data_IF_070321998088
#
_entry.id   IF_070321998088
#
_cell.length_a   1.000
_cell.length_b   1.000
_cell.length_c   1.000
_cell.angle_alpha   90.00
_cell.angle_beta   90.00
_cell.angle_gamma   90.00
#
_symmetry.space_group_name_H-M   'P 1'
#
loop_
_entity.id
_entity.type
_entity.pdbx_description
1 polymer ?
#
# COMPACT_ATOMS: atom_id res chain seq x y z
N UNK A 1 -6.92 20.76 -6.28
CA UNK A 1 -7.33 20.85 -7.34
C UNK A 1 -6.10 19.19 -7.81
N UNK A 2 -7.60 18.31 -7.98
CA UNK A 2 -6.83 16.51 -8.75
C UNK A 2 -6.78 16.73 -10.43
N UNK A 3 -6.06 16.74 -11.08
CA UNK A 3 -6.01 16.56 -12.35
C UNK A 3 -6.47 14.64 -12.68
N UNK A 4 -7.66 14.92 -13.67
CA UNK A 4 -8.05 13.65 -13.84
C UNK A 4 -7.25 13.04 -15.17
N UNK A 5 -7.00 12.20 -15.24
CA UNK A 5 -6.41 11.61 -16.51
C UNK A 5 -6.93 10.10 -16.98
N UNK A 6 -7.75 10.63 -18.01
CA UNK A 6 -8.71 9.42 -18.85
C UNK A 6 -7.23 9.01 -19.47
N UNK A 7 -6.47 8.51 -18.99
CA UNK A 7 -4.62 7.91 -20.11
C UNK A 7 -4.51 8.60 -20.66
N UNK A 8 -2.81 8.45 -20.88
CA UNK A 8 -1.87 9.72 -21.90
C UNK A 8 -1.55 10.98 -21.87
N UNK A 9 -0.50 10.53 -21.00
CA UNK A 9 0.33 12.51 -21.26
C UNK A 9 0.24 13.73 -20.23
N UNK A 10 -0.85 13.61 -19.17
CA UNK A 10 -1.14 14.24 -18.26
C UNK A 10 0.10 13.98 -16.82
N UNK A 11 0.22 13.46 -16.94
CA UNK A 11 1.15 13.73 -15.66
C UNK A 11 2.73 14.26 -15.82
N UNK A 12 3.05 14.64 -15.83
CA UNK A 12 4.57 15.18 -16.13
C UNK A 12 5.00 16.49 -14.64
N UNK A 13 6.17 16.66 -14.65
CA UNK A 13 6.86 17.09 -13.34
C UNK A 13 6.52 18.88 -13.41
N UNK A 14 6.48 19.31 -14.68
CA UNK A 14 5.70 20.82 -15.26
C UNK A 14 4.17 21.04 -14.41
N UNK A 15 3.39 19.43 -14.16
CA UNK A 15 2.03 19.57 -13.50
C UNK A 15 2.18 20.01 -11.91
N UNK A 16 3.26 19.47 -11.09
CA UNK A 16 3.30 19.56 -10.29
C UNK A 16 3.30 21.23 -9.38
N UNK A 17 3.64 22.01 -9.76
CA UNK A 17 3.64 23.37 -9.15
C UNK A 17 2.15 23.73 -9.19
N UNK A 18 1.15 23.13 -9.78
CA UNK A 18 -0.22 23.47 -10.16
C UNK A 18 -1.25 22.46 -9.11
N UNK A 19 -1.05 20.90 -9.03
CA UNK A 19 -1.35 20.04 -8.86
C UNK A 19 -0.56 19.59 -7.46
N UNK A 20 -1.00 19.09 -6.23
CA UNK A 20 -0.63 18.60 -5.11
C UNK A 20 -1.02 16.80 -5.30
N UNK A 21 -1.84 16.63 -5.72
CA UNK A 21 -1.55 14.92 -6.22
C UNK A 21 -2.48 14.58 -7.52
N UNK A 22 -1.64 13.41 -7.95
CA UNK A 22 -2.73 12.75 -9.08
C UNK A 22 -3.36 11.62 -9.05
N UNK A 23 -4.44 11.56 -9.90
CA UNK A 23 -5.24 10.45 -9.87
C UNK A 23 -4.89 9.57 -11.19
N UNK A 24 -3.85 8.21 -10.83
CA UNK A 24 -3.37 7.41 -11.60
C UNK A 24 -3.96 6.67 -12.65
N UNK A 25 -5.07 6.49 -12.46
CA UNK A 25 -6.14 5.63 -13.33
C UNK A 25 -7.37 5.59 -12.79
N UNK A 26 -8.36 5.62 -13.09
CA UNK A 26 -9.99 5.07 -13.19
C UNK A 26 -9.99 3.79 -12.66
N UNK A 27 -9.08 2.88 -13.25
CA UNK A 27 -9.30 1.60 -13.25
C UNK A 27 -9.16 1.27 -11.75
N UNK A 28 -10.06 0.49 -10.98
CA UNK A 28 -10.22 0.47 -9.48
C UNK A 28 -10.15 -1.07 -9.02
N UNK A 29 -9.49 -1.82 -9.85
CA UNK A 29 -9.23 -3.04 -9.76
C UNK A 29 -8.16 -3.61 -8.45
N UNK A 30 -8.08 -3.98 -7.41
CA UNK A 30 -7.18 -3.76 -6.54
C UNK A 30 -5.38 -4.26 -7.36
N UNK A 31 -5.86 -5.86 -8.28
CA UNK A 31 -4.90 -6.05 -8.92
C UNK A 31 -3.98 -5.42 -9.61
N UNK A 32 -4.77 -4.87 -10.77
CA UNK A 32 -4.40 -3.86 -11.64
C UNK A 32 -3.88 -2.37 -11.10
N UNK A 33 -4.39 -1.99 -9.85
CA UNK A 33 -3.67 -1.26 -8.79
C UNK A 33 -2.44 -1.29 -7.97
N UNK A 34 -2.17 -2.52 -8.18
CA UNK A 34 -0.41 -2.91 -8.19
C UNK A 34 0.45 -2.01 -8.54
N UNK A 35 0.37 -3.31 -10.50
CA UNK A 35 0.76 -2.77 -11.28
C UNK A 35 0.62 -1.60 -11.48
N UNK A 36 -0.70 -0.42 -11.70
CA UNK A 36 -0.44 1.25 -11.87
C UNK A 36 0.55 1.68 -10.53
N UNK A 37 -0.04 1.43 -9.63
CA UNK A 37 0.67 2.22 -8.45
C UNK A 37 2.44 1.96 -7.83
N UNK A 38 2.97 0.60 -8.76
CA UNK A 38 4.25 0.38 -8.79
C UNK A 38 4.86 1.68 -9.85
N UNK A 39 3.97 0.83 -11.51
CA UNK A 39 4.91 1.76 -11.94
C UNK A 39 5.20 3.21 -11.95
N UNK A 40 3.89 4.25 -11.34
CA UNK A 40 3.59 5.49 -11.29
C UNK A 40 4.67 5.74 -10.07
N UNK A 41 5.02 4.87 -8.98
CA UNK A 41 5.70 5.24 -7.85
C UNK A 41 7.61 5.22 -8.55
N UNK A 42 7.50 4.58 -9.91
CA UNK A 42 9.03 4.95 -10.45
C UNK A 42 9.17 6.51 -10.95
N UNK A 43 8.28 7.32 -11.26
CA UNK A 43 8.09 8.53 -11.39
C UNK A 43 8.13 9.97 -10.49
N UNK A 44 7.15 9.34 -9.23
CA UNK A 44 6.20 10.18 -8.29
C UNK A 44 6.20 9.43 -6.89
N UNK A 45 6.53 10.38 -6.09
CA UNK A 45 6.05 10.01 -4.59
C UNK A 45 4.80 9.31 -4.60
N UNK A 46 4.67 8.94 -2.97
CA UNK A 46 3.56 8.22 -2.92
C UNK A 46 2.46 9.85 -2.51
N UNK A 47 3.32 10.29 -1.98
CA UNK A 47 2.25 11.80 -1.24
C UNK A 47 1.46 12.44 -2.92
N UNK A 48 2.04 12.14 -3.79
CA UNK A 48 1.63 12.91 -5.08
C UNK A 48 0.99 11.66 -5.92
N UNK A 49 0.24 10.55 -5.34
CA UNK A 49 -0.42 9.49 -6.04
C UNK A 49 -2.25 9.55 -4.67
N UNK A 50 -3.08 9.64 -5.46
CA UNK A 50 -4.32 9.14 -4.86
C UNK A 50 -4.99 8.06 -5.18
N UNK A 51 -5.16 7.45 -4.10
CA UNK A 51 -5.90 5.70 -4.64
C UNK A 51 -6.94 5.60 -3.86
N UNK A 52 -8.15 5.54 -4.07
CA UNK A 52 -9.39 4.41 -3.04
C UNK A 52 -10.10 3.43 -3.58
N UNK A 53 -10.61 3.42 -2.72
CA UNK A 53 -11.59 1.92 -2.10
C UNK A 53 -12.87 2.45 -2.52
N UNK A 54 -13.04 1.05 -4.09
CA UNK A 54 -14.36 1.75 -4.92
C UNK A 54 -15.14 0.06 -4.17
N UNK A 55 -16.82 -0.22 -4.71
CA UNK A 55 -17.55 -0.67 -4.58
C UNK A 55 -17.49 -1.48 -5.86
N UNK A 56 -17.03 -1.47 -6.96
CA UNK A 56 -16.69 -1.63 -8.59
C UNK A 56 -16.22 -3.18 -8.40
N UNK A 57 -15.31 -3.36 -7.85
CA UNK A 57 -14.76 -4.90 -7.83
C UNK A 57 -14.88 -5.76 -6.69
N UNK A 58 -16.33 -6.24 -6.08
CA UNK A 58 -16.93 -6.90 -5.26
C UNK A 58 -15.76 -8.24 -4.98
N UNK A 59 -15.07 -8.50 -5.60
CA UNK A 59 -14.69 -9.88 -5.91
C UNK A 59 -13.41 -10.16 -5.36
N UNK A 60 -12.70 -9.02 -4.35
CA UNK A 60 -11.74 -8.96 -3.64
C UNK A 60 -12.41 -8.44 -2.08
N UNK A 61 -11.85 -8.95 -1.35
CA UNK A 61 -12.00 -8.39 0.17
C UNK A 61 -12.06 -6.67 0.27
N UNK A 62 -12.45 -6.42 0.88
CA UNK A 62 -12.31 -4.89 1.37
C UNK A 62 -10.51 -4.73 2.09
N UNK A 63 -10.31 -6.13 2.84
CA UNK A 63 -9.41 -5.58 3.01
C UNK A 63 -8.19 -5.43 2.33
N UNK A 64 -7.97 -6.24 1.45
CA UNK A 64 -7.23 -6.00 0.30
C UNK A 64 -7.02 -4.92 -0.35
N UNK A 65 -8.48 -4.58 -1.12
CA UNK A 65 -8.46 -3.31 -1.89
C UNK A 65 -8.04 -1.88 -0.80
N UNK A 66 -8.31 -1.66 0.70
CA UNK A 66 -7.95 -0.99 1.64
C UNK A 66 -6.18 -1.00 1.23
N UNK A 67 -5.61 -2.15 1.71
CA UNK A 67 -4.15 -2.29 2.09
C UNK A 67 -3.32 -1.93 0.52
N UNK A 68 -3.92 -1.90 -0.18
CA UNK A 68 -3.42 -1.71 -1.87
C UNK A 68 -3.67 -0.01 -2.15
N UNK A 69 -4.34 0.47 -1.73
CA UNK A 69 -4.73 2.02 -1.38
C UNK A 69 -3.87 2.05 -0.88
N UNK A 70 -3.99 1.80 0.88
CA UNK A 70 -3.06 1.95 1.41
C UNK A 70 -1.66 2.96 1.01
N UNK A 71 -1.05 1.99 -0.06
CA UNK A 71 0.14 2.38 -0.47
C UNK A 71 0.35 3.87 -1.29
N UNK A 72 -0.33 4.61 -0.66
CA UNK A 72 -0.52 5.98 -0.97
C UNK A 72 -1.33 7.18 -0.54
N UNK A 73 -1.77 8.14 -0.85
CA UNK A 73 -3.05 8.75 -0.34
C UNK A 73 -4.53 7.71 -0.35
N UNK A 74 -4.96 7.73 0.71
CA UNK A 74 -6.07 6.51 0.78
C UNK A 74 -6.99 7.32 0.75
N UNK A 75 -8.26 7.00 -0.27
CA UNK A 75 -9.15 7.32 0.06
C UNK A 75 -10.51 6.09 0.22
N UNK A 76 -11.74 6.70 0.32
CA UNK A 76 -13.07 5.35 -0.05
C UNK A 76 -14.24 6.70 -0.76
N UNK A 77 -14.45 5.23 -1.95
CA UNK A 77 -15.18 5.79 -2.90
C UNK A 77 -16.43 4.81 -2.81
N UNK A 78 -17.19 4.52 -1.43
CA UNK A 78 -17.98 3.16 -1.47
C UNK A 78 -19.05 3.70 -0.88
N UNK A 79 -20.57 2.99 -0.94
CA UNK A 79 -21.36 3.19 -0.56
C UNK A 79 -21.68 2.44 0.76
N UNK A 80 -21.37 3.13 1.85
CA UNK A 80 -21.87 2.45 3.26
C UNK A 80 -22.67 1.63 3.67
N UNK A 81 -23.77 1.32 3.04
CA UNK A 81 -24.84 0.72 3.10
C UNK A 81 -24.57 -0.82 2.24
N UNK A 82 -23.67 -0.91 1.68
CA UNK A 82 -23.14 -1.91 1.13
C UNK A 82 -22.16 -2.73 1.72
N UNK A 83 -21.49 -2.01 3.09
CA UNK A 83 -20.84 -2.89 3.39
C UNK A 83 -21.61 -3.64 4.81
N UNK A 84 -20.89 -5.05 5.64
CA UNK A 84 -21.73 -5.71 6.36
C UNK A 84 -20.93 -5.05 7.59
N UNK A 85 -21.01 -5.02 9.03
CA UNK A 85 -20.82 -4.49 10.03
C UNK A 85 -19.33 -4.72 10.10
N UNK A 86 -18.99 -6.06 10.12
CA UNK A 86 -17.27 -6.65 9.87
C UNK A 86 -16.67 -5.75 9.27
N UNK A 87 -17.42 -5.16 7.97
CA UNK A 87 -16.45 -4.56 6.55
C UNK A 87 -16.45 -2.92 7.01
N UNK A 88 -17.27 -2.78 7.74
CA UNK A 88 -17.49 -1.48 8.61
C UNK A 88 -16.41 -0.75 9.46
N UNK A 89 -16.12 -2.19 10.55
CA UNK A 89 -15.49 -2.29 11.40
C UNK A 89 -14.09 -2.49 11.07
N UNK A 90 -13.89 -3.14 10.06
CA UNK A 90 -12.64 -2.96 9.77
C UNK A 90 -11.78 -1.69 8.42
N UNK A 91 -12.81 -0.81 7.88
CA UNK A 91 -12.88 0.22 7.19
C UNK A 91 -12.62 0.88 8.57
N UNK A 92 -13.07 1.60 9.68
CA UNK A 92 -12.92 2.47 10.83
C UNK A 92 -11.27 2.02 11.49
N UNK A 93 -10.97 1.16 11.52
CA UNK A 93 -9.97 0.05 12.20
C UNK A 93 -8.59 1.04 10.94
N UNK A 94 -9.12 0.24 9.45
CA UNK A 94 -7.92 0.91 8.41
C UNK A 94 -7.70 2.24 8.09
N UNK A 95 -8.56 2.98 8.29
CA UNK A 95 -8.30 4.25 8.57
C UNK A 95 -7.60 5.30 9.85
N UNK A 96 -7.93 4.19 10.82
CA UNK A 96 -7.19 4.99 12.08
C UNK A 96 -5.84 4.48 11.89
N UNK A 97 -5.38 3.11 11.59
CA UNK A 97 -4.03 2.87 11.15
C UNK A 97 -3.94 3.72 9.96
N UNK A 98 -4.09 3.67 9.07
CA UNK A 98 -3.76 5.02 7.81
C UNK A 98 -3.06 6.04 8.31
N UNK A 99 -3.93 7.16 9.42
CA UNK A 99 -3.93 8.37 9.99
C UNK A 99 -2.22 8.34 10.74
N UNK A 100 -2.63 7.21 11.48
CA UNK A 100 -1.12 6.57 12.39
C UNK A 100 -0.20 6.66 11.39
N UNK A 101 -0.15 6.13 10.08
CA UNK A 101 1.49 5.38 9.39
C UNK A 101 1.20 6.19 8.04
N UNK A 102 0.68 7.31 7.90
CA UNK A 102 0.58 8.42 6.62
C UNK A 102 1.82 9.08 7.10
N UNK A 103 2.21 9.10 7.80
CA UNK A 103 3.97 9.88 7.41
C UNK A 103 4.86 9.21 7.52
N UNK A 104 4.85 7.81 7.45
CA UNK A 104 5.69 7.16 7.44
C UNK A 104 5.64 6.53 5.57
N UNK A 105 3.81 6.30 5.03
CA UNK A 105 3.97 6.09 3.91
C UNK A 105 4.24 7.80 2.78
N UNK A 106 3.39 8.92 3.28
CA UNK A 106 3.82 9.67 2.08
C UNK A 106 5.43 10.32 2.42
N UNK A 107 5.73 10.51 3.53
CA UNK A 107 7.06 11.27 3.54
C UNK A 107 8.76 10.60 3.73
N UNK A 108 8.05 9.18 4.19
CA UNK A 108 9.01 8.18 3.94
C UNK A 108 9.84 8.17 3.15
N UNK A 109 10.66 7.40 3.11
CA UNK A 109 11.56 7.15 1.95
C UNK A 109 11.20 5.49 1.18
N UNK A 110 10.87 5.81 -0.15
CA UNK A 110 10.33 4.04 -0.68
C UNK A 110 11.34 3.27 -0.94
N UNK A 111 11.40 1.73 -0.85
CA UNK A 111 12.24 0.71 -1.23
C UNK A 111 11.38 -0.26 -1.81
N UNK A 112 11.73 -0.45 -3.21
CA UNK A 112 10.85 -1.39 -4.27
C UNK A 112 11.64 -2.72 -3.72
N UNK A 113 11.00 -3.93 -3.31
CA UNK A 113 12.13 -4.94 -2.99
C UNK A 113 11.56 -6.12 -3.78
N UNK A 114 10.29 -6.37 -3.65
CA UNK A 114 9.70 -7.33 -4.96
C UNK A 114 8.91 -6.62 -6.31
N UNK A 115 9.47 -6.63 -7.34
CA UNK A 115 8.56 -6.74 -8.84
C UNK A 115 7.18 -7.08 -8.98
N UNK A 116 6.03 -6.67 -8.73
CA UNK A 116 4.91 -7.33 -9.75
C UNK A 116 5.28 -8.14 -11.26
N UNK A 117 6.25 -7.59 -11.68
CA UNK A 117 6.64 -7.62 -13.72
C UNK A 117 7.36 -8.88 -13.49
N UNK A 118 8.18 -9.09 -12.11
CA UNK A 118 9.35 -10.37 -12.50
C UNK A 118 8.93 -11.58 -11.44
N UNK A 119 8.03 -11.43 -10.59
CA UNK A 119 7.12 -12.47 -9.18
C UNK A 119 5.63 -12.25 -10.10
N UNK A 120 5.35 -13.23 -9.11
CA UNK A 120 3.98 -13.92 -8.91
C UNK A 120 3.31 -13.01 -7.12
N UNK A 121 4.38 -12.39 -6.74
CA UNK A 121 4.45 -11.79 -5.39
C UNK A 121 5.06 -9.81 -5.69
N UNK A 122 4.14 -8.65 -4.70
CA UNK A 122 4.86 -7.55 -4.62
C UNK A 122 5.59 -7.33 -3.38
N UNK A 123 6.35 -6.47 -3.26
CA UNK A 123 6.74 -6.09 -1.73
C UNK A 123 7.76 -4.69 -1.88
N UNK A 124 7.11 -3.89 -1.49
CA UNK A 124 7.80 -2.70 -1.37
C UNK A 124 7.60 -1.62 0.55
N UNK A 125 8.49 -1.24 0.55
CA UNK A 125 8.40 -0.75 1.98
C UNK A 125 8.71 1.04 2.41
N UNK A 126 8.27 1.71 3.12
CA UNK A 126 8.56 2.76 3.50
C UNK A 126 9.20 2.84 4.68
N UNK A 127 10.27 3.91 5.04
CA UNK A 127 10.64 3.78 5.96
C UNK A 127 11.31 5.23 6.25
N UNK A 128 10.42 5.58 7.70
CA UNK A 128 10.61 6.87 8.34
C UNK A 128 12.45 8.15 8.46
N UNK A 129 12.29 9.01 7.75
CA UNK A 129 13.97 9.56 7.93
C UNK A 129 14.88 9.20 8.63
N UNK A 130 14.21 9.22 10.28
CA UNK A 130 14.64 8.79 11.89
C UNK A 130 15.06 7.39 11.74
N UNK A 131 14.93 6.55 10.54
CA UNK A 131 14.63 5.11 10.42
C UNK A 131 13.75 4.16 11.54
N UNK A 132 13.40 4.82 12.77
CA UNK A 132 12.55 4.51 13.63
C UNK A 132 10.95 3.23 13.25
N UNK A 133 10.57 3.81 12.75
CA UNK A 133 9.30 3.16 12.08
C UNK A 133 9.56 2.96 10.27
N UNK A 134 9.22 1.83 9.92
CA UNK A 134 8.97 0.80 8.52
C UNK A 134 7.12 0.67 8.27
N UNK A 135 6.76 1.14 7.26
CA UNK A 135 5.77 0.02 7.23
C UNK A 135 6.13 -0.52 5.55
N UNK A 136 5.57 -2.09 5.78
CA UNK A 136 5.72 -2.92 4.67
C UNK A 136 4.68 -3.38 4.04
N UNK A 137 4.29 -3.35 2.63
CA UNK A 137 3.40 -3.78 1.94
C UNK A 137 3.61 -5.06 0.87
N UNK A 138 3.06 -6.33 1.33
CA UNK A 138 3.65 -7.59 0.38
C UNK A 138 2.21 -7.68 0.10
N UNK A 139 2.36 -8.59 -1.37
CA UNK A 139 0.99 -9.08 -1.50
C UNK A 139 1.65 -10.72 -2.55
N UNK A 140 0.48 -11.18 -2.57
CA UNK A 140 0.69 -12.43 -3.36
C UNK A 140 -0.22 -12.40 -4.47
N UNK A 141 -0.04 -11.97 -5.52
CA UNK A 141 -0.55 -11.44 -6.30
C UNK A 141 -1.52 -13.17 -7.34
N UNK A 142 -0.36 -13.82 -7.31
CA UNK A 142 -0.94 -15.22 -8.12
C UNK A 142 -0.47 -16.20 -7.41
N UNK A 143 -0.88 -16.32 -6.34
CA UNK A 143 -0.64 -17.65 -5.39
C UNK A 143 -0.55 -19.19 -6.56
N UNK A 144 0.34 -19.90 -6.40
CA UNK A 144 0.76 -21.13 -6.92
C UNK A 144 0.80 -22.26 -5.71
N UNK A 145 -0.16 -23.56 -6.32
CA UNK A 145 -0.09 -24.72 -5.39
C UNK A 145 1.45 -24.92 -4.60
N UNK A 146 1.70 -25.13 -3.84
CA UNK A 146 2.92 -25.53 -3.46
C UNK A 146 3.99 -24.28 -3.56
N UNK A 147 3.97 -23.27 -4.33
CA UNK A 147 4.99 -22.19 -4.29
C UNK A 147 5.59 -21.95 -2.78
N UNK A 148 7.01 -21.78 -2.79
CA UNK A 148 7.49 -21.72 -1.38
C UNK A 148 7.48 -20.11 -0.90
N UNK A 149 7.22 -19.76 -0.20
CA UNK A 149 7.03 -18.30 0.44
C UNK A 149 8.44 -17.84 0.59
N UNK A 150 8.59 -16.35 -0.34
CA UNK A 150 9.70 -15.90 -0.90
C UNK A 150 9.69 -14.70 0.73
N UNK A 151 10.93 -14.99 0.83
CA UNK A 151 11.52 -14.39 2.39
C UNK A 151 11.63 -12.77 1.30
N UNK A 152 11.54 -11.93 2.25
CA UNK A 152 11.38 -10.44 1.37
C UNK A 152 12.66 -9.68 2.11
N UNK A 153 13.72 -8.83 1.72
CA UNK A 153 14.66 -8.37 2.45
C UNK A 153 14.15 -6.82 2.42
N UNK A 154 14.28 -6.59 3.77
CA UNK A 154 13.99 -5.31 3.53
C UNK A 154 14.94 -4.24 3.66
N UNK A 155 14.73 -2.91 3.49
CA UNK A 155 15.52 -2.20 2.77
C UNK A 155 15.56 -0.73 3.88
N UNK A 156 16.58 0.07 4.03
CA UNK A 156 16.77 1.43 4.72
C UNK A 156 16.34 1.47 6.05
N UNK A 157 16.34 0.20 7.02
CA UNK A 157 16.25 -0.22 8.35
C UNK A 157 17.65 0.52 8.91
N UNK A 158 17.67 0.68 10.10
CA UNK A 158 19.30 0.93 11.08
C UNK A 158 19.74 -0.90 11.42
N UNK A 159 21.09 -1.10 10.83
CA UNK A 159 21.22 -2.09 11.01
C UNK A 159 21.54 -2.66 12.72
N UNK A 160 21.59 -1.26 13.08
CA UNK A 160 21.80 -1.14 15.05
C UNK A 160 20.51 -1.15 15.86
N UNK A 161 19.26 -1.14 14.99
CA UNK A 161 18.10 -1.53 15.78
C UNK A 161 17.45 -2.72 15.28
N UNK A 162 16.98 -3.04 16.82
CA UNK A 162 15.86 -4.17 17.00
C UNK A 162 14.29 -3.53 16.03
N UNK A 163 14.06 -4.04 15.66
CA UNK A 163 12.20 -3.65 14.84
C UNK A 163 11.06 -4.89 15.44
N UNK A 164 10.16 -4.23 16.33
CA UNK A 164 9.30 -5.13 16.10
C UNK A 164 8.51 -4.96 15.06
N UNK A 165 7.77 -6.16 14.41
CA UNK A 165 7.03 -6.21 13.16
C UNK A 165 5.73 -6.64 13.52
N UNK A 166 5.07 -6.21 13.21
CA UNK A 166 3.13 -6.43 13.96
C UNK A 166 2.44 -6.09 12.42
N UNK A 167 1.33 -7.35 12.24
CA UNK A 167 0.55 -7.10 10.84
C UNK A 167 -0.58 -6.12 11.43
N UNK A 168 -1.32 -5.19 10.55
CA UNK A 168 -1.98 -4.58 11.16
C UNK A 168 -3.33 -4.60 9.80
N UNK A 169 -4.20 -4.26 10.02
CA UNK A 169 -5.67 -4.11 9.08
C UNK A 169 -6.05 -5.28 9.47
N UNK A 170 -6.22 -6.27 10.54
CA UNK A 170 -6.60 -7.42 10.18
C UNK A 170 -7.95 -7.87 10.69
N UNK A 171 -9.12 -8.45 9.44
CA UNK A 171 -10.49 -8.34 9.93
C UNK A 171 -10.88 -8.83 11.36
N UNK A 172 -11.91 -8.28 11.87
CA UNK A 172 -12.44 -9.04 13.02
C UNK A 172 -12.12 -10.44 13.42
N UNK A 173 -11.55 -11.07 14.40
CA UNK A 173 -11.34 -12.20 15.17
C UNK A 173 -10.25 -12.45 14.68
N UNK A 174 -9.21 -12.38 12.93
CA UNK A 174 -8.06 -12.87 12.82
C UNK A 174 -7.32 -12.83 14.57
N UNK A 175 -6.32 -13.67 14.53
CA UNK A 175 -5.16 -13.40 15.38
C UNK A 175 -4.47 -12.71 15.77
N UNK A 176 -3.80 -11.95 16.22
CA UNK A 176 -2.63 -10.88 16.24
C UNK A 176 -1.16 -11.40 16.18
N UNK A 177 0.03 -11.55 15.06
CA UNK A 177 0.99 -12.27 15.28
C UNK A 177 1.98 -11.05 15.12
N UNK A 178 2.98 -10.77 16.20
CA UNK A 178 3.94 -10.07 16.55
C UNK A 178 5.35 -11.15 16.66
N UNK A 179 6.64 -10.36 15.94
CA UNK A 179 7.64 -10.65 15.28
C UNK A 179 8.30 -9.48 16.01
N UNK A 180 10.25 -10.05 16.34
CA UNK A 180 11.03 -8.97 16.31
C UNK A 180 12.05 -9.39 15.32
N UNK A 181 12.19 -8.65 14.64
CA UNK A 181 13.44 -8.88 13.44
C UNK A 181 14.54 -7.49 13.62
N UNK A 182 16.00 -8.06 13.64
CA UNK A 182 16.45 -7.29 13.56
C UNK A 182 16.98 -6.53 12.08
N UNK A 183 17.79 -5.76 11.67
CA UNK A 183 17.80 -5.29 10.24
C UNK A 183 18.34 -5.98 8.99
N UNK A 184 19.01 -7.27 9.48
CA UNK A 184 19.40 -8.12 8.68
C UNK A 184 18.44 -9.37 8.64
N UNK A 185 17.64 -9.49 9.45
CA UNK A 185 16.98 -10.67 9.11
C UNK A 185 15.96 -10.79 8.08
N UNK A 186 15.35 -11.67 7.54
CA UNK A 186 14.49 -11.98 6.16
C UNK A 186 12.98 -12.03 6.66
N UNK A 187 12.17 -11.10 6.37
CA UNK A 187 10.62 -11.48 6.53
C UNK A 187 10.05 -12.64 5.48
#
# INVERSE_FOLDING_TARGET
>A
MIPFSGGRARFDYDALPYFTEFWPSDYTDPFERLYIQWGFSQFFPAKAMCAHVTSWNKKTSVKFRTDVASMCKLGFDIGLQDLTDDELAFCKLAVANWKRLQGVVLDGTQYRLVSPYESNHMALNYVSEDKAKAVLFAYDIHPRFREKLQCVKLQGLDPNRTYRVEEINLMPGTPVSYNHLRAHETV
#
